data_IF_728391021540
#
_entry.id   IF_728391021540
#
_cell.length_a   1.000
_cell.length_b   1.000
_cell.length_c   1.000
_cell.angle_alpha   90.00
_cell.angle_beta   90.00
_cell.angle_gamma   90.00
#
_symmetry.space_group_name_H-M   'P 1'
#
loop_
_entity.id
_entity.type
_entity.pdbx_description
1 polymer ?
#
# COMPACT_ATOMS: atom_id res chain seq x y z
N UNK A 1 -12.15 -7.32 8.53
CA UNK A 1 -13.06 -7.75 9.11
C UNK A 1 -13.23 -7.93 10.73
N UNK A 2 -14.37 -8.21 11.30
CA UNK A 2 -14.21 -8.56 13.03
C UNK A 2 -15.20 -9.26 13.06
N UNK A 3 -14.42 -10.68 13.66
CA UNK A 3 -15.61 -11.91 14.23
C UNK A 3 -14.71 -12.91 15.12
N UNK A 4 -15.69 -12.58 15.91
CA UNK A 4 -15.49 -13.72 17.44
C UNK A 4 -15.01 -12.64 17.99
N UNK A 5 -14.91 -11.84 18.37
CA UNK A 5 -14.46 -10.43 19.25
C UNK A 5 -12.74 -10.43 18.35
N UNK A 6 -12.37 -10.75 17.32
CA UNK A 6 -11.37 -10.77 16.56
C UNK A 6 -11.08 -9.66 15.55
N UNK A 7 -10.34 -8.97 15.42
CA UNK A 7 -10.36 -8.23 14.12
C UNK A 7 -8.90 -8.56 13.71
N UNK A 8 -9.43 -8.35 11.89
CA UNK A 8 -8.25 -8.68 11.19
C UNK A 8 -8.64 -7.58 9.76
N UNK A 9 -7.43 -7.10 9.37
CA UNK A 9 -7.53 -6.69 8.07
C UNK A 9 -7.34 -7.81 7.05
N UNK A 10 -7.60 -7.60 5.74
CA UNK A 10 -7.07 -8.41 4.63
C UNK A 10 -7.75 -9.86 4.32
N UNK A 11 -8.87 -9.23 4.55
CA UNK A 11 -10.22 -10.48 4.46
C UNK A 11 -10.95 -10.43 3.55
N UNK A 12 -11.36 -9.60 2.32
CA UNK A 12 -12.19 -9.85 1.05
C UNK A 12 -11.34 -10.42 0.04
N UNK A 13 -11.80 -11.26 -0.84
CA UNK A 13 -11.30 -12.29 -1.78
C UNK A 13 -10.30 -13.07 -2.06
N UNK A 14 -10.29 -14.18 -0.86
CA UNK A 14 -9.06 -15.28 -1.20
C UNK A 14 -7.93 -14.89 -1.21
N UNK A 15 -7.72 -13.83 -0.99
CA UNK A 15 -5.58 -13.35 -0.57
C UNK A 15 -5.69 -13.35 0.57
N UNK A 16 -5.64 -14.41 1.42
CA UNK A 16 -5.22 -14.16 2.90
C UNK A 16 -3.93 -13.81 3.18
N UNK A 17 -3.89 -12.73 4.03
CA UNK A 17 -2.36 -12.35 4.55
C UNK A 17 -2.24 -11.28 4.02
N UNK A 18 -2.59 -10.45 3.19
CA UNK A 18 -2.33 -9.36 2.21
C UNK A 18 -2.94 -7.96 2.24
N UNK A 19 -2.24 -7.16 2.73
CA UNK A 19 -3.06 -5.76 2.51
C UNK A 19 -3.57 -5.12 2.03
N UNK A 20 -4.59 -4.38 1.65
CA UNK A 20 -4.94 -3.83 0.42
C UNK A 20 -4.44 -2.27 0.32
N UNK A 21 -4.18 -1.50 -0.56
CA UNK A 21 -3.57 -0.51 -0.22
C UNK A 21 -4.17 0.51 0.19
N UNK A 22 -5.59 0.55 0.09
CA UNK A 22 -5.88 1.03 0.97
C UNK A 22 -5.52 1.18 2.90
N UNK A 23 -5.40 -0.19 3.15
CA UNK A 23 -5.01 -0.66 4.50
C UNK A 23 -4.21 0.21 5.09
N UNK A 24 -2.93 0.64 4.41
CA UNK A 24 -1.87 1.30 4.32
C UNK A 24 -2.60 2.86 5.27
N UNK A 25 -3.33 3.43 4.89
CA UNK A 25 -3.68 4.86 5.18
C UNK A 25 -4.69 4.68 6.59
N UNK A 26 -4.90 3.21 6.93
CA UNK A 26 -5.52 3.16 8.30
C UNK A 26 -4.88 3.68 9.69
N UNK A 27 -6.11 4.03 10.36
CA UNK A 27 -5.39 4.30 11.32
C UNK A 27 -5.98 4.47 12.58
N UNK A 28 -5.87 4.59 13.69
CA UNK A 28 -6.68 4.71 15.23
C UNK A 28 -6.64 6.20 15.60
N UNK A 29 -7.52 6.40 16.13
CA UNK A 29 -7.70 7.85 16.82
C UNK A 29 -6.22 8.61 17.10
N UNK A 30 -5.26 7.84 17.12
CA UNK A 30 -3.75 9.00 17.80
C UNK A 30 -3.09 8.92 16.69
N UNK A 31 -3.31 8.32 15.39
CA UNK A 31 -2.69 8.49 14.60
C UNK A 31 -1.83 7.31 14.21
N UNK A 32 -2.10 6.01 15.01
CA UNK A 32 -1.22 4.87 15.13
C UNK A 32 -1.85 3.86 13.71
N UNK A 33 -1.22 3.60 12.98
CA UNK A 33 -1.68 2.65 11.41
C UNK A 33 -1.55 1.48 12.41
N UNK A 34 -2.63 0.61 11.72
CA UNK A 34 -3.23 -0.17 11.47
C UNK A 34 -2.42 -1.41 11.56
N UNK A 35 -1.86 -1.60 10.34
CA UNK A 35 -0.64 -2.27 9.98
C UNK A 35 0.77 -3.04 10.86
N UNK A 36 0.66 -1.87 11.89
CA UNK A 36 1.13 -2.39 12.74
C UNK A 36 1.31 -3.13 13.59
N UNK A 37 1.76 -4.56 12.88
CA UNK A 37 1.61 -5.58 13.96
C UNK A 37 1.97 -6.00 15.09
N UNK A 38 3.11 -5.10 15.57
CA UNK A 38 3.59 -5.22 16.93
C UNK A 38 2.49 -4.22 18.12
N UNK A 39 1.72 -3.24 17.54
CA UNK A 39 0.68 -2.59 18.00
C UNK A 39 -0.62 -3.26 17.98
N UNK A 40 -1.27 -3.82 17.05
CA UNK A 40 -2.40 -4.74 16.25
C UNK A 40 -1.73 -5.51 15.65
N UNK A 41 -1.61 -6.62 16.66
CA UNK A 41 -0.80 -8.31 16.57
C UNK A 41 -2.58 -8.71 15.47
N UNK A 42 -2.48 -9.73 14.46
CA UNK A 42 -3.16 -9.99 13.48
C UNK A 42 -3.39 -11.99 13.44
N UNK A 43 -4.50 -11.95 14.17
CA UNK A 43 -5.60 -11.87 14.35
C UNK A 43 -5.60 -10.71 15.66
N UNK A 44 -6.11 -9.46 16.17
CA UNK A 44 -6.34 -9.46 17.56
C UNK A 44 -7.62 -8.79 18.53
N UNK A 45 -7.84 -9.07 19.59
CA UNK A 45 -9.22 -8.27 20.09
C UNK A 45 -8.73 -6.73 20.07
N UNK A 46 -7.67 -5.84 19.86
CA UNK A 46 -7.48 -4.71 20.15
C UNK A 46 -7.81 -4.33 19.19
N UNK A 47 -7.23 -4.76 18.11
CA UNK A 47 -7.59 -4.11 16.64
C UNK A 47 -9.38 -4.17 16.26
N UNK A 48 -10.19 -5.59 16.88
CA UNK A 48 -11.49 -5.44 17.30
C UNK A 48 -12.35 -4.36 18.03
N UNK A 49 -11.66 -3.72 18.84
CA UNK A 49 -12.21 -2.52 19.46
C UNK A 49 -12.03 -1.33 18.41
N UNK A 50 -11.00 -1.19 18.19
CA UNK A 50 -10.64 -0.09 16.94
C UNK A 50 -11.69 -0.32 15.84
N UNK A 51 -11.84 -1.48 15.28
CA UNK A 51 -12.50 -0.91 13.85
C UNK A 51 -13.71 -1.21 14.67
N UNK A 52 -14.11 -1.38 15.30
CA UNK A 52 -15.73 -0.96 16.12
C UNK A 52 -16.38 0.34 16.46
N UNK A 53 -15.03 1.40 16.86
CA UNK A 53 -14.97 2.45 17.84
C UNK A 53 -14.66 3.56 16.35
N UNK A 54 -13.64 3.88 15.99
CA UNK A 54 -12.74 5.03 15.51
C UNK A 54 -11.64 4.53 14.45
N UNK A 55 -11.67 4.57 13.18
CA UNK A 55 -10.44 4.53 12.31
C UNK A 55 -10.84 6.05 11.25
N UNK A 56 -9.56 6.04 11.15
CA UNK A 56 -9.51 7.30 10.38
C UNK A 56 -8.50 6.72 8.86
N UNK A 57 -8.59 7.52 7.89
CA UNK A 57 -7.83 7.11 6.80
C UNK A 57 -6.70 8.28 6.47
N UNK A 58 -5.50 8.20 7.16
CA UNK A 58 -4.51 9.16 6.57
C UNK A 58 -4.00 9.64 5.59
N UNK A 59 -4.59 9.70 4.03
CA UNK A 59 -3.81 9.80 3.38
C UNK A 59 -3.20 11.09 3.03
N UNK A 60 -2.32 10.46 2.89
CA UNK A 60 -1.92 12.83 2.16
C UNK A 60 -2.52 13.77 1.98
N UNK A 61 -3.36 13.31 0.82
CA UNK A 61 -3.88 14.27 -0.09
C UNK A 61 -4.72 14.17 0.41
N UNK A 62 -5.74 13.57 1.75
CA UNK A 62 -6.45 13.98 2.40
C UNK A 62 -6.43 14.56 3.42
N UNK A 63 -5.47 14.10 3.96
CA UNK A 63 -4.92 15.59 5.73
C UNK A 63 -4.46 16.63 5.02
N UNK A 64 -3.90 17.13 4.17
CA UNK A 64 -3.28 18.28 3.20
C UNK A 64 -4.86 19.16 3.31
N UNK A 65 -5.99 18.38 2.88
CA UNK A 65 -7.16 18.93 2.67
C UNK A 65 -8.14 19.25 4.08
N UNK A 66 -8.10 18.28 4.79
CA UNK A 66 -9.24 18.34 5.80
C UNK A 66 -9.20 17.40 6.73
N UNK A 67 -7.54 17.17 7.35
CA UNK A 67 -7.24 16.04 7.95
C UNK A 67 -7.73 15.06 7.99
N UNK A 68 -7.33 13.57 8.39
CA UNK A 68 -7.45 12.54 8.74
C UNK A 68 -9.32 11.88 8.59
N UNK A 69 -9.73 11.46 7.67
CA UNK A 69 -10.51 11.53 7.29
C UNK A 69 -11.25 10.33 8.04
N UNK A 70 -12.69 10.37 8.79
CA UNK A 70 -13.32 9.22 9.41
C UNK A 70 -13.95 8.37 8.82
N UNK A 71 -13.82 6.77 9.20
CA UNK A 71 -14.62 6.03 8.75
C UNK A 71 -15.46 5.56 8.97
N UNK A 72 -16.50 4.76 8.28
CA UNK A 72 -17.68 3.94 8.85
C UNK A 72 -17.37 2.94 9.63
N UNK A 73 -17.32 2.76 10.98
CA UNK A 73 -16.87 1.64 12.02
C UNK A 73 -18.02 1.87 13.03
N UNK A 74 -18.70 1.27 13.23
CA UNK A 74 -20.06 0.73 13.78
C UNK A 74 -19.74 -0.15 14.71
N UNK A 75 -20.52 -0.09 16.04
CA UNK A 75 -20.82 -1.39 16.86
C UNK A 75 -22.21 -1.63 16.52
N UNK A 76 -22.72 -2.85 16.57
CA UNK A 76 -22.03 -3.75 15.65
C UNK A 76 -21.31 -3.62 14.61
N UNK A 77 -20.14 -4.16 14.19
CA UNK A 77 -19.58 -4.18 12.70
C UNK A 77 -19.91 -4.95 11.80
N UNK A 78 -20.53 -3.74 10.65
CA UNK A 78 -21.44 -4.67 9.75
C UNK A 78 -20.39 -4.95 8.58
N UNK A 79 -20.38 -6.24 8.17
CA UNK A 79 -19.97 -6.63 6.87
C UNK A 79 -20.53 -5.82 5.48
N UNK A 80 -19.87 -5.54 5.10
CA UNK A 80 -19.40 -5.09 3.73
C UNK A 80 -19.45 -3.56 3.75
N UNK A 81 -19.71 -3.06 4.78
CA UNK A 81 -19.66 -1.62 4.78
C UNK A 81 -18.95 -0.88 5.45
N UNK A 82 -18.63 -1.54 7.18
CA UNK A 82 -17.57 -1.05 8.23
C UNK A 82 -16.09 -0.96 7.65
N UNK A 83 -15.21 0.33 7.86
CA UNK A 83 -13.64 0.46 7.30
C UNK A 83 -14.17 0.39 5.70
N UNK A 84 -15.00 0.27 5.05
CA UNK A 84 -14.99 0.70 3.19
C UNK A 84 -15.52 1.49 2.93
N UNK A 85 -16.31 2.69 4.30
CA UNK A 85 -16.89 3.49 3.36
C UNK A 85 -16.28 4.62 4.87
N UNK A 86 -16.82 6.21 4.37
CA UNK A 86 -16.23 7.40 5.03
C UNK A 86 -17.55 7.22 6.12
N UNK A 87 -17.29 8.24 7.20
CA UNK A 87 -18.53 7.98 8.07
C UNK A 87 -19.22 9.09 8.08
N UNK A 88 -20.58 8.80 8.00
CA UNK A 88 -21.70 9.59 7.26
C UNK A 88 -22.12 10.93 8.24
N UNK A 89 -22.30 10.44 9.25
CA UNK A 89 -22.22 11.50 10.51
C UNK A 89 -21.27 12.27 10.42
N UNK A 90 -20.21 12.10 9.48
CA UNK A 90 -19.43 13.62 9.45
C UNK A 90 -19.67 14.00 8.34
N UNK A 91 -19.90 12.98 6.99
CA UNK A 91 -20.01 13.55 6.03
C UNK A 91 -21.25 12.83 5.18
N UNK A 92 -22.46 13.89 5.70
CA UNK A 92 -23.75 13.71 5.26
C UNK A 92 -24.09 13.52 3.38
N UNK A 93 -24.93 12.70 3.30
CA UNK A 93 -25.10 11.96 2.17
C UNK A 93 -25.77 13.25 1.70
N UNK A 94 -26.16 14.41 2.04
CA UNK A 94 -26.55 15.41 1.45
C UNK A 94 -25.52 16.57 1.02
N UNK A 95 -24.48 16.11 1.65
CA UNK A 95 -23.33 16.93 1.33
C UNK A 95 -22.45 16.57 0.72
N UNK A 96 -21.60 17.75 -0.25
CA UNK A 96 -20.73 16.89 -1.27
C UNK A 96 -19.72 15.83 -1.31
N UNK A 97 -19.40 15.52 -0.38
CA UNK A 97 -18.79 14.23 -0.22
C UNK A 97 -19.59 13.02 0.83
N UNK A 98 -20.88 12.89 0.28
CA UNK A 98 -21.67 11.82 0.42
C UNK A 98 -21.30 10.71 -0.20
N UNK A 99 -20.79 10.86 -1.44
CA UNK A 99 -20.99 9.69 -2.50
C UNK A 99 -20.48 8.10 -1.78
N UNK A 100 -19.76 8.04 -0.86
CA UNK A 100 -18.75 7.04 -0.40
C UNK A 100 -19.46 6.89 0.88
N UNK A 101 -20.28 7.38 1.35
CA UNK A 101 -21.19 6.86 3.16
C UNK A 101 -21.36 5.23 2.80
N UNK A 102 -22.05 4.96 3.63
CA UNK A 102 -22.24 3.64 3.70
C UNK A 102 -23.82 2.89 3.50
N UNK A 103 -24.48 4.16 3.17
CA UNK A 103 -26.08 3.76 3.50
C UNK A 103 -26.39 4.78 2.09
N UNK A 104 -27.56 4.73 1.11
CA UNK A 104 -28.19 5.84 -0.01
C UNK A 104 -29.24 5.72 0.19
N UNK A 105 -30.12 6.84 0.53
CA UNK A 105 -31.55 6.99 1.15
C UNK A 105 -32.18 6.69 -0.58
N UNK A 106 -33.44 6.88 -0.21
CA UNK A 106 -34.78 6.86 -1.15
C UNK A 106 -34.41 8.09 -1.72
N UNK A 107 -34.53 8.14 -3.37
CA UNK A 107 -34.47 9.16 -3.98
C UNK A 107 -33.15 10.42 -3.99
N UNK A 108 -31.99 9.70 -2.79
CA UNK A 108 -30.65 10.29 -3.35
C UNK A 108 -30.34 10.16 -4.69
N UNK A 109 -29.64 11.05 -4.89
CA UNK A 109 -28.84 11.47 -6.16
C UNK A 109 -27.33 12.01 -5.94
N UNK A 110 -26.36 11.36 -6.02
CA UNK A 110 -24.81 11.93 -6.11
C UNK A 110 -23.98 11.37 -7.48
N UNK A 111 -23.56 12.33 -8.61
CA UNK A 111 -22.99 11.37 -9.80
C UNK A 111 -21.72 12.16 -9.72
N UNK A 112 -21.18 13.00 -8.46
CA UNK A 112 -20.05 13.29 -8.92
C UNK A 112 -18.88 12.97 -7.51
N UNK A 113 -18.11 12.70 -7.45
CA UNK A 113 -17.14 12.59 -6.68
C UNK A 113 -17.17 13.76 -5.64
N UNK A 114 -16.88 13.87 -4.28
CA UNK A 114 -16.39 15.32 -3.71
C UNK A 114 -15.06 15.31 -3.41
N UNK A 115 -14.27 16.34 -3.12
CA UNK A 115 -13.39 16.54 -2.96
C UNK A 115 -12.57 15.63 -1.81
N UNK A 116 -12.76 14.98 -0.93
CA UNK A 116 -12.75 13.73 -0.01
C UNK A 116 -12.71 12.53 -1.08
N UNK A 117 -13.52 12.28 -1.74
CA UNK A 117 -13.52 11.07 -2.74
C UNK A 117 -12.45 11.03 -3.59
N UNK A 118 -12.60 12.02 -4.37
CA UNK A 118 -11.21 12.42 -5.40
C UNK A 118 -10.08 12.11 -4.51
N UNK A 119 -9.82 12.96 -3.07
CA UNK A 119 -8.43 13.23 -2.86
C UNK A 119 -8.33 11.80 -2.16
N UNK A 120 -9.17 10.38 -1.39
CA UNK A 120 -8.93 9.42 -1.07
C UNK A 120 -8.42 8.41 -2.55
N UNK A 121 -9.00 8.47 -3.91
CA UNK A 121 -8.43 7.70 -4.95
C UNK A 121 -6.84 8.37 -5.59
N UNK A 122 -6.43 9.66 -5.08
CA UNK A 122 -5.51 10.12 -5.46
C UNK A 122 -4.38 9.47 -4.19
N UNK A 123 -4.70 9.23 -2.94
CA UNK A 123 -3.37 8.62 -1.99
C UNK A 123 -3.70 7.38 -2.47
N UNK A 124 -4.79 6.48 -2.89
CA UNK A 124 -4.86 5.11 -3.51
C UNK A 124 -4.23 4.72 -4.54
N UNK A 125 -3.61 5.67 -5.53
CA UNK A 125 -2.76 6.19 -6.81
C UNK A 125 -3.79 6.38 -7.89
N UNK A 126 -5.01 6.31 -7.60
CA UNK A 126 -5.19 6.66 -9.21
C UNK A 126 -5.10 7.75 -10.03
N UNK A 127 -5.02 7.77 -11.37
CA UNK A 127 -4.80 8.72 -12.53
C UNK A 127 -6.33 9.56 -11.92
N UNK A 128 -6.44 10.92 -11.46
CA UNK A 128 -7.44 11.81 -11.55
C UNK A 128 -7.97 12.58 -12.92
N UNK A 129 -9.07 12.56 -13.40
CA UNK A 129 -10.05 12.90 -14.52
C UNK A 129 -9.75 14.34 -14.15
N UNK A 130 -10.23 15.42 -15.06
CA UNK A 130 -9.92 16.50 -14.33
C UNK A 130 -10.94 17.50 -13.55
N UNK A 131 -12.36 17.02 -13.84
CA UNK A 131 -13.26 17.21 -12.32
C UNK A 131 -12.58 16.91 -11.20
N UNK A 132 -12.18 15.74 -10.81
CA UNK A 132 -11.41 15.20 -9.11
C UNK A 132 -10.32 16.27 -8.91
N UNK A 133 -9.42 15.98 -10.55
CA UNK A 133 -7.59 16.71 -9.95
C UNK A 133 -7.78 18.40 -9.64
N UNK A 134 -8.88 18.92 -10.11
CA UNK A 134 -9.48 20.54 -9.57
C UNK A 134 -9.76 20.64 -8.35
N UNK A 135 -10.45 19.39 -7.63
CA UNK A 135 -10.52 19.54 -5.92
C UNK A 135 -9.82 19.47 -5.05
N UNK A 136 -8.35 18.65 -5.12
CA UNK A 136 -7.84 17.94 -5.01
C UNK A 136 -6.18 18.80 -4.55
N UNK A 137 -5.93 18.90 -3.62
CA UNK A 137 -4.05 19.46 -3.71
C UNK A 137 -3.13 18.75 -5.05
N UNK A 138 -2.06 19.00 -5.53
CA UNK A 138 -1.40 18.82 -6.12
C UNK A 138 -0.19 18.06 -5.14
N UNK A 139 -0.51 16.81 -4.61
CA UNK A 139 0.47 16.37 -4.00
C UNK A 139 1.47 15.55 -4.85
N UNK A 140 2.68 16.06 -4.71
CA UNK A 140 3.88 15.27 -5.98
C UNK A 140 3.59 13.88 -5.18
N UNK A 141 3.39 12.72 -5.98
CA UNK A 141 3.19 11.38 -5.61
C UNK A 141 4.04 10.33 -4.25
N UNK A 142 4.19 9.98 -3.19
CA UNK A 142 4.44 9.55 -2.31
C UNK A 142 5.94 9.40 -3.18
N UNK A 143 6.95 9.57 -2.43
CA UNK A 143 8.22 8.66 -2.71
C UNK A 143 7.89 7.32 -2.45
N UNK A 144 7.98 6.59 -3.50
CA UNK A 144 7.87 4.75 -3.50
C UNK A 144 8.15 4.62 -2.61
N UNK A 145 7.97 3.95 -1.29
CA UNK A 145 8.37 2.77 -0.12
C UNK A 145 9.32 2.31 -0.57
N UNK A 146 9.47 1.87 -1.45
CA UNK A 146 10.70 1.53 -1.59
C UNK A 146 11.35 1.97 -3.60
N UNK A 147 12.42 1.98 -3.59
CA UNK A 147 12.99 2.44 -5.40
C UNK A 147 13.61 0.93 -5.58
N UNK A 148 13.44 0.29 -7.26
CA UNK A 148 13.97 -0.56 -7.30
C UNK A 148 14.78 -0.25 -8.95
N UNK A 149 15.42 0.10 -8.93
CA UNK A 149 16.43 0.78 -10.53
C UNK A 149 17.49 0.42 -10.75
N UNK A 150 17.38 -0.17 -12.20
CA UNK A 150 18.41 -0.77 -12.84
C UNK A 150 19.89 0.29 -13.55
N UNK A 151 20.81 0.32 -12.20
CA UNK A 151 22.21 1.47 -12.58
C UNK A 151 22.45 0.73 -13.10
N UNK A 152 23.15 -0.44 -13.67
CA UNK A 152 23.99 -0.97 -14.82
C UNK A 152 23.62 -0.88 -16.14
N UNK A 153 24.23 -1.22 -17.08
CA UNK A 153 23.93 -1.84 -17.87
C UNK A 153 23.08 -3.34 -18.05
N UNK A 154 21.87 -2.82 -19.23
CA UNK A 154 20.90 -4.07 -19.68
C UNK A 154 20.52 -3.84 -20.36
N UNK A 155 21.06 -4.97 -21.83
CA UNK A 155 21.68 -6.13 -21.67
C UNK A 155 23.04 -5.99 -20.88
N UNK A 156 23.64 -6.90 -20.45
CA UNK A 156 24.93 -6.91 -19.78
C UNK A 156 26.11 -8.29 -20.27
N UNK A 157 27.43 -7.88 -20.35
CA UNK A 157 28.31 -9.12 -20.40
C UNK A 157 28.44 -9.34 -18.88
N UNK A 158 29.66 -8.83 -18.23
CA UNK A 158 29.80 -9.59 -17.08
C UNK A 158 29.32 -9.01 -16.22
N UNK A 159 28.98 -7.55 -15.20
CA UNK A 159 27.91 -7.21 -14.29
C UNK A 159 27.33 -6.75 -14.69
N UNK A 160 25.96 -6.59 -13.86
CA UNK A 160 25.37 -5.71 -13.71
C UNK A 160 24.55 -5.24 -12.80
N UNK A 161 24.33 -3.87 -12.17
CA UNK A 161 23.65 -3.39 -11.17
C UNK A 161 22.23 -2.99 -11.00
N UNK A 162 21.30 -3.13 -10.13
CA UNK A 162 20.26 -2.93 -9.62
C UNK A 162 20.61 -1.81 -8.45
N UNK A 163 20.02 -0.76 -7.65
CA UNK A 163 19.82 -0.15 -6.67
C UNK A 163 18.01 -0.38 -6.28
N UNK A 164 18.10 -0.97 -4.69
CA UNK A 164 16.78 -0.88 -4.07
C UNK A 164 17.18 0.60 -3.25
N UNK A 165 16.45 1.36 -2.89
CA UNK A 165 16.14 2.17 -1.39
C UNK A 165 15.15 1.95 -0.67
N UNK A 166 15.24 2.35 0.04
CA UNK A 166 13.91 1.93 1.13
C UNK A 166 13.59 3.35 1.73
N UNK A 167 12.54 3.56 2.37
CA UNK A 167 12.46 4.95 2.86
C UNK A 167 12.29 4.83 4.31
N UNK A 168 11.52 3.57 5.00
CA UNK A 168 11.87 3.19 6.26
C UNK A 168 12.64 2.10 6.45
N UNK A 169 13.57 2.25 7.96
CA UNK A 169 14.37 1.07 8.27
C UNK A 169 13.65 -0.27 8.38
N UNK A 170 14.03 -1.42 7.21
CA UNK A 170 13.54 -2.57 7.35
C UNK A 170 14.78 -3.86 6.99
N UNK A 171 14.39 -4.49 7.31
CA UNK A 171 15.21 -6.07 6.08
C UNK A 171 14.24 -6.19 5.15
N UNK A 172 15.60 -6.55 3.71
CA UNK A 172 16.04 -6.49 2.89
C UNK A 172 15.67 -7.79 2.31
N UNK A 173 15.36 -8.63 1.51
CA UNK A 173 15.98 -9.65 0.69
C UNK A 173 15.86 -9.75 -0.75
N UNK A 174 17.29 -10.10 -1.37
CA UNK A 174 17.07 -9.63 -2.65
C UNK A 174 17.75 -11.33 -3.34
N UNK A 175 17.58 -12.33 -3.96
CA UNK A 175 17.92 -13.28 -5.15
C UNK A 175 17.77 -12.96 -6.29
N UNK A 176 18.35 -14.06 -6.88
CA UNK A 176 18.59 -14.14 -8.44
C UNK A 176 17.52 -15.36 -8.82
N UNK A 177 16.97 -14.86 -9.72
CA UNK A 177 15.97 -16.65 -10.63
C UNK A 177 16.66 -16.77 -12.08
N UNK A 178 16.53 -17.60 -12.76
CA UNK A 178 16.41 -18.12 -13.75
C UNK A 178 15.41 -18.26 -14.38
N UNK A 179 15.14 -18.64 -15.74
CA UNK A 179 13.61 -18.16 -16.23
C UNK A 179 12.63 -19.48 -16.00
N UNK A 180 13.08 -20.16 -15.30
CA UNK A 180 12.12 -21.85 -14.76
C UNK A 180 12.12 -21.17 -13.37
N UNK A 181 11.87 -20.19 -12.55
CA UNK A 181 11.76 -19.59 -11.57
C UNK A 181 12.95 -20.90 -10.43
N UNK A 182 14.01 -21.24 -10.67
CA UNK A 182 15.11 -21.61 -9.84
C UNK A 182 15.51 -20.50 -9.02
N UNK A 183 15.92 -20.56 -7.83
CA UNK A 183 16.92 -19.87 -7.36
C UNK A 183 18.15 -19.94 -7.49
N UNK A 184 19.15 -18.89 -7.99
CA UNK A 184 20.45 -19.08 -8.34
C UNK A 184 20.98 -18.23 -7.09
N UNK A 185 20.92 -17.75 -6.21
CA UNK A 185 21.71 -16.77 -5.47
C UNK A 185 21.14 -16.11 -4.82
N UNK A 186 21.56 -15.37 -3.68
CA UNK A 186 21.42 -14.31 -2.84
C UNK A 186 22.29 -13.19 -3.26
N UNK A 187 21.35 -12.13 -3.39
CA UNK A 187 22.04 -10.66 -3.57
C UNK A 187 22.29 -9.92 -2.40
N UNK A 188 21.16 -10.37 -1.52
CA UNK A 188 21.25 -8.80 -0.68
C UNK A 188 20.41 -9.84 0.74
N UNK A 189 20.91 -10.08 1.55
CA UNK A 189 20.25 -10.49 3.30
C UNK A 189 20.53 -9.57 4.38
N UNK A 190 20.01 -8.40 4.54
CA UNK A 190 20.60 -7.06 5.32
C UNK A 190 19.03 -6.02 5.61
N UNK A 191 19.51 -5.55 7.01
CA UNK A 191 18.55 -4.34 7.21
C UNK A 191 19.13 -3.36 6.47
N UNK A 192 18.44 -2.57 5.60
CA UNK A 192 18.34 -1.03 5.25
C UNK A 192 17.71 -0.19 6.05
N UNK A 193 18.92 0.83 6.39
CA UNK A 193 18.53 2.27 7.38
C UNK A 193 17.10 2.97 6.28
N UNK A 194 16.94 3.80 6.82
CA UNK A 194 16.00 4.76 6.59
C UNK A 194 17.23 6.00 5.25
N UNK A 195 16.14 5.90 4.15
CA UNK A 195 16.75 6.43 3.37
C UNK A 195 18.21 5.79 2.52
N UNK A 196 18.30 4.62 3.26
CA UNK A 196 19.56 4.05 2.94
C UNK A 196 19.33 3.30 1.52
N UNK A 197 19.98 3.64 0.60
CA UNK A 197 20.77 2.60 -0.90
C UNK A 197 21.17 1.26 -0.60
N UNK A 198 21.03 0.08 -1.35
CA UNK A 198 22.04 -0.71 -1.64
C UNK A 198 21.87 -1.24 -3.04
N UNK A 199 23.40 -1.95 -3.10
CA UNK A 199 23.56 -2.29 -4.88
C UNK A 199 23.52 -3.57 -4.77
N UNK A 200 22.40 -4.18 -5.62
CA UNK A 200 22.62 -5.41 -5.90
C UNK A 200 23.29 -6.04 -7.57
N UNK A 201 24.79 -6.16 -6.98
CA UNK A 201 25.43 -6.79 -8.08
C UNK A 201 24.73 -8.24 -8.91
N UNK A 202 24.56 -8.38 -9.82
CA UNK A 202 24.52 -9.33 -10.65
C UNK A 202 25.79 -9.54 -11.33
N UNK A 203 26.53 -10.92 -10.91
CA UNK A 203 27.75 -11.24 -11.70
C UNK A 203 27.41 -12.03 -12.71
N UNK A 204 27.37 -12.40 -14.02
CA UNK A 204 27.41 -13.21 -15.28
C UNK A 204 28.06 -14.28 -15.63
N UNK A 205 29.92 -14.11 -14.90
CA UNK A 205 30.37 -14.94 -15.24
C UNK A 205 29.67 -16.37 -14.99
N UNK A 206 29.64 -16.83 -14.31
CA UNK A 206 28.85 -18.22 -14.43
C UNK A 206 27.26 -18.34 -14.71
N UNK A 207 26.90 -17.20 -15.09
CA UNK A 207 25.37 -17.56 -16.04
C UNK A 207 25.49 -17.75 -17.04
N UNK A 208 24.52 -18.57 -17.99
CA UNK A 208 24.48 -18.69 -19.34
C UNK A 208 23.83 -17.30 -20.08
N UNK A 209 23.77 -17.42 -21.66
CA UNK A 209 23.23 -16.19 -21.61
C UNK A 209 21.54 -16.28 -21.71
N UNK A 210 21.01 -15.46 -21.72
CA UNK A 210 18.93 -15.51 -21.29
C UNK A 210 18.93 -14.68 -20.31
N UNK A 211 17.61 -14.57 -20.15
CA UNK A 211 17.00 -13.43 -18.86
C UNK A 211 16.87 -14.18 -17.79
N UNK A 212 17.15 -13.44 -16.55
CA UNK A 212 17.45 -13.82 -15.47
C UNK A 212 16.64 -12.36 -14.34
N UNK A 213 15.59 -13.26 -13.12
CA UNK A 213 14.79 -12.22 -12.59
C UNK A 213 15.65 -11.95 -11.18
N UNK A 214 16.06 -10.31 -10.87
CA UNK A 214 16.45 -10.16 -9.37
C UNK A 214 14.99 -9.85 -8.66
N UNK A 215 14.60 -10.72 -7.94
CA UNK A 215 13.34 -10.29 -6.61
C UNK A 215 13.70 -9.89 -5.26
N UNK A 216 13.14 -9.13 -4.97
CA UNK A 216 13.61 -7.94 -3.75
C UNK A 216 11.91 -8.01 -3.37
N UNK A 217 12.13 -8.35 -1.88
CA UNK A 217 11.25 -8.60 -0.93
C UNK A 217 11.89 -7.76 0.36
N UNK A 218 10.91 -6.44 0.94
CA UNK A 218 11.10 -6.35 2.07
C UNK A 218 9.74 -6.49 2.68
N UNK A 219 9.95 -5.62 4.08
CA UNK A 219 8.85 -6.43 5.12
C UNK A 219 7.58 -5.41 4.74
N UNK A 220 7.15 -4.37 3.45
CA UNK A 220 5.88 -3.95 3.20
C UNK A 220 5.83 -3.79 1.60
N UNK A 221 7.19 -4.46 0.76
CA UNK A 221 6.89 -4.83 -0.64
C UNK A 221 7.26 -5.73 -1.03
N UNK A 222 7.47 -6.16 -2.40
CA UNK A 222 8.04 -7.42 -3.25
C UNK A 222 8.06 -6.77 -5.07
N UNK A 223 9.01 -7.08 -5.20
CA UNK A 223 9.27 -6.03 -7.03
C UNK A 223 10.40 -7.13 -7.59
N UNK A 224 9.97 -7.20 -9.00
CA UNK A 224 10.64 -8.35 -9.59
C UNK A 224 11.30 -7.10 -10.89
N UNK A 225 12.94 -7.45 -11.03
CA UNK A 225 12.93 -7.12 -12.42
C UNK A 225 14.00 -7.68 -13.22
N UNK A 226 14.08 -7.96 -14.47
CA UNK A 226 14.62 -8.84 -15.69
C UNK A 226 16.17 -8.11 -15.92
N UNK A 227 16.86 -8.98 -16.21
CA UNK A 227 17.82 -8.78 -16.83
C UNK A 227 18.49 -9.55 -17.54
N UNK A 228 19.52 -9.17 -19.02
CA UNK A 228 19.18 -9.83 -19.40
C UNK A 228 20.89 -9.93 -19.72
N UNK A 229 21.50 -11.57 -19.97
CA UNK A 229 22.91 -11.56 -20.01
C UNK A 229 23.37 -11.86 -21.38
N UNK A 230 24.39 -11.14 -21.91
CA UNK A 230 25.10 -11.31 -23.07
C UNK A 230 26.25 -12.24 -23.24
N UNK A 231 26.28 -12.89 -23.80
CA UNK A 231 28.09 -13.20 -23.96
C UNK A 231 28.87 -12.19 -24.84
#
# INVERSE_FOLDING_TARGET
>A
TVENGQGRLQQDNGLDGIPFVFDRYAEDRFGQVLLDTQVYPEPSAALAEVLRDAVFFGGRAVETMMGPAALYTPSPWNPGSSYSHVDEERYPASGVDGLMTPFIGAGEVIREPGPLTCALLQDLGWALAPPCANLVPDTPPLPDVFALEATGSNPFAEVTTLRVQVETPQRVQAWLFDAAGRRLGTLLDAVVEEGGARVLAVNGESLASGVYFVRVVGETFEATRAVTRLR
#
